data_IF_234344199795
#
_entry.id   IF_234344199795
#
_cell.length_a   1.000
_cell.length_b   1.000
_cell.length_c   1.000
_cell.angle_alpha   90.00
_cell.angle_beta   90.00
_cell.angle_gamma   90.00
#
_symmetry.space_group_name_H-M   'P 1'
#
loop_
_entity.id
_entity.type
_entity.pdbx_description
1 polymer ?
#
# COMPACT_ATOMS: atom_id res chain seq x y z
N UNK A 1 12.69 1.71 14.47
CA UNK A 1 11.83 1.95 13.34
C UNK A 1 10.20 1.35 13.95
N UNK A 2 9.52 2.05 13.38
CA UNK A 2 7.98 1.43 13.42
C UNK A 2 7.45 0.46 11.97
N UNK A 3 6.66 -0.48 12.66
CA UNK A 3 6.07 -1.20 11.51
C UNK A 3 4.80 -1.01 10.78
N UNK A 4 4.97 -1.13 9.77
CA UNK A 4 3.81 -1.24 9.04
C UNK A 4 3.53 -2.40 7.98
N UNK A 5 2.25 -2.17 8.00
CA UNK A 5 1.22 -3.55 6.82
C UNK A 5 1.15 -2.29 5.50
N UNK A 6 0.82 -2.85 4.77
CA UNK A 6 0.16 -2.40 3.99
C UNK A 6 -1.26 -1.43 3.81
N UNK A 7 -2.21 -2.44 4.63
CA UNK A 7 -2.88 -1.54 4.94
C UNK A 7 -2.96 -0.80 5.80
N UNK A 8 -2.22 -0.75 6.67
CA UNK A 8 -1.67 0.88 7.32
C UNK A 8 -1.39 1.95 6.50
N UNK A 9 -0.30 1.65 5.49
CA UNK A 9 -0.03 2.71 4.84
C UNK A 9 -1.66 3.36 3.77
N UNK A 10 -2.45 2.44 3.17
CA UNK A 10 -3.69 2.51 2.69
C UNK A 10 -4.62 3.68 3.49
N UNK A 11 -4.08 3.59 4.92
CA UNK A 11 -5.41 4.57 5.66
C UNK A 11 -4.56 4.97 5.86
N UNK A 12 -3.47 6.13 5.82
CA UNK A 12 -3.09 6.83 5.85
C UNK A 12 -3.33 8.16 5.19
N UNK A 13 -3.64 9.44 5.43
CA UNK A 13 -3.85 10.50 4.99
C UNK A 13 -3.14 11.72 5.17
N UNK A 14 -2.72 12.50 4.52
CA UNK A 14 -2.08 13.98 4.16
C UNK A 14 -0.44 13.73 5.14
N UNK A 15 -0.37 12.64 4.19
CA UNK A 15 1.50 12.52 4.76
C UNK A 15 1.96 12.84 3.62
N UNK A 16 3.36 13.43 3.36
CA UNK A 16 4.56 13.33 2.69
C UNK A 16 5.55 12.34 3.07
N UNK A 17 5.98 11.99 2.56
CA UNK A 17 7.61 11.24 2.57
C UNK A 17 7.87 10.50 1.39
N UNK A 18 8.65 10.07 1.21
CA UNK A 18 9.78 9.07 0.75
C UNK A 18 9.73 7.69 1.04
N UNK A 19 9.82 6.99 -0.34
CA UNK A 19 10.09 5.42 0.07
C UNK A 19 10.99 5.06 -0.99
N UNK A 20 11.81 3.83 0.36
CA UNK A 20 12.85 2.73 -0.64
C UNK A 20 12.74 2.05 -0.46
N UNK A 21 12.45 1.53 -2.19
CA UNK A 21 12.63 0.21 -2.26
C UNK A 21 13.65 -1.21 -2.38
N UNK A 22 12.87 -2.41 -1.53
CA UNK A 22 14.59 -3.18 -1.37
C UNK A 22 15.35 -3.18 -1.16
N UNK A 23 15.12 -2.73 -0.14
CA UNK A 23 16.22 -2.58 1.32
C UNK A 23 17.08 -3.73 1.86
N UNK A 24 17.86 -4.35 1.85
CA UNK A 24 18.40 -5.41 2.29
C UNK A 24 19.67 -5.54 3.33
N UNK A 25 19.73 -6.28 4.29
CA UNK A 25 21.06 -6.19 5.58
C UNK A 25 20.68 -4.58 6.38
N UNK A 26 21.13 -4.42 6.57
CA UNK A 26 20.88 -4.17 8.04
C UNK A 26 20.02 -2.36 7.67
N UNK A 27 18.75 -2.58 8.40
CA UNK A 27 18.26 -1.33 7.46
C UNK A 27 18.38 0.35 8.13
N UNK A 28 19.33 0.53 9.24
CA UNK A 28 19.61 1.08 9.97
C UNK A 28 20.69 2.04 8.82
N UNK A 29 21.60 1.23 8.33
CA UNK A 29 22.67 2.03 7.21
C UNK A 29 21.91 2.39 6.27
N UNK A 30 20.63 2.03 5.78
CA UNK A 30 20.03 2.53 4.84
C UNK A 30 19.26 4.54 5.16
N UNK A 31 18.80 3.89 6.70
CA UNK A 31 18.44 5.52 6.83
C UNK A 31 19.67 6.18 7.03
N UNK A 32 20.81 6.00 7.83
CA UNK A 32 21.60 6.80 7.67
C UNK A 32 22.53 7.50 6.51
N UNK A 33 22.62 6.05 5.84
CA UNK A 33 22.62 6.89 4.27
C UNK A 33 22.29 7.67 3.34
N UNK A 34 20.82 7.37 3.61
CA UNK A 34 19.95 8.43 3.14
C UNK A 34 19.60 9.88 3.52
N UNK A 35 20.39 10.17 5.07
CA UNK A 35 20.16 10.95 5.35
C UNK A 35 21.38 11.87 5.24
N UNK A 36 21.98 10.63 4.93
CA UNK A 36 23.67 11.64 5.14
C UNK A 36 23.74 12.27 3.33
N UNK A 37 23.47 11.66 2.56
CA UNK A 37 23.05 12.26 1.36
C UNK A 37 22.31 12.97 0.74
N UNK A 38 20.91 13.07 1.36
CA UNK A 38 19.94 14.14 1.46
C UNK A 38 20.74 15.69 2.15
N UNK A 39 21.41 15.35 2.87
CA UNK A 39 22.10 16.89 3.78
C UNK A 39 22.99 16.96 2.99
N UNK A 40 24.27 15.92 2.37
CA UNK A 40 25.24 16.61 0.92
C UNK A 40 24.29 17.45 0.04
N UNK A 41 23.46 16.45 -0.38
CA UNK A 41 23.08 17.73 -1.67
C UNK A 41 22.00 18.65 -1.32
N UNK A 42 21.98 19.21 0.34
CA UNK A 42 21.06 20.30 0.19
C UNK A 42 19.95 20.74 0.73
N UNK A 43 19.48 19.28 0.64
CA UNK A 43 17.88 18.57 0.22
C UNK A 43 17.86 18.93 1.83
N UNK A 44 17.97 18.37 2.63
CA UNK A 44 17.85 18.27 4.13
C UNK A 44 18.60 19.75 4.46
N UNK A 45 17.81 20.90 5.29
CA UNK A 45 17.82 21.93 5.24
C UNK A 45 18.21 22.27 7.15
N UNK A 46 19.00 23.19 7.74
CA UNK A 46 19.16 23.13 8.75
C UNK A 46 19.28 22.13 10.15
N UNK A 47 19.96 21.74 9.48
CA UNK A 47 21.01 20.35 10.19
C UNK A 47 19.24 19.10 10.68
N UNK A 48 18.32 19.31 9.56
CA UNK A 48 16.88 18.31 10.19
C UNK A 48 17.79 17.01 9.11
N UNK A 49 17.04 15.73 10.05
CA UNK A 49 17.07 14.27 9.63
C UNK A 49 15.42 13.74 9.63
N UNK A 50 15.59 12.64 8.86
CA UNK A 50 14.32 11.98 8.50
C UNK A 50 14.85 10.90 10.07
N UNK A 51 14.30 11.31 10.70
CA UNK A 51 13.36 10.10 12.00
C UNK A 51 12.56 9.66 11.97
N UNK A 52 11.54 9.44 11.53
CA UNK A 52 10.11 9.06 11.32
C UNK A 52 10.40 8.47 10.63
N UNK A 53 11.34 6.84 10.44
CA UNK A 53 11.07 5.87 9.95
C UNK A 53 9.87 4.35 10.47
N UNK A 54 9.81 4.25 8.93
CA UNK A 54 9.11 2.69 9.33
C UNK A 54 9.16 1.83 8.42
N UNK A 55 9.39 0.57 8.63
CA UNK A 55 9.49 -0.31 7.14
C UNK A 55 8.18 -1.23 7.60
N UNK A 56 7.89 -1.25 5.85
CA UNK A 56 6.84 -2.88 5.82
C UNK A 56 7.38 -3.21 4.28
N UNK A 57 6.86 -4.16 4.29
CA UNK A 57 6.74 -5.06 3.47
C UNK A 57 6.24 -5.24 1.84
N UNK A 58 6.21 -5.87 1.40
CA UNK A 58 5.50 -5.86 0.11
C UNK A 58 6.10 -6.64 -0.89
N UNK A 59 5.35 -7.47 -1.21
CA UNK A 59 5.39 -8.94 -1.90
C UNK A 59 7.14 -9.33 -1.06
N UNK A 60 7.95 -9.72 -1.59
CA UNK A 60 9.43 -9.94 -1.24
C UNK A 60 10.14 -9.21 -1.11
N UNK A 61 9.43 -7.93 -1.04
CA UNK A 61 10.52 -6.79 -0.63
C UNK A 61 10.52 -6.04 0.52
N UNK A 62 11.64 -5.54 1.31
CA UNK A 62 11.54 -5.09 1.86
C UNK A 62 11.38 -3.33 1.69
N UNK A 63 10.53 -2.61 2.49
CA UNK A 63 10.35 -1.58 2.18
C UNK A 63 11.02 -0.08 3.27
N UNK A 64 11.21 1.24 3.02
CA UNK A 64 11.28 1.94 3.88
C UNK A 64 10.47 3.22 3.55
N UNK A 65 9.95 3.55 4.68
CA UNK A 65 9.01 4.98 4.18
C UNK A 65 9.66 6.19 5.39
N UNK A 66 10.18 7.03 4.99
CA UNK A 66 10.66 8.11 5.49
C UNK A 66 9.86 9.02 5.60
N UNK A 67 8.99 9.52 6.68
CA UNK A 67 7.93 10.63 6.32
C UNK A 67 8.68 12.32 6.38
N UNK A 68 8.29 12.78 5.72
CA UNK A 68 8.86 14.31 6.05
C UNK A 68 8.42 15.00 6.87
N UNK A 69 7.42 14.70 8.25
CA UNK A 69 6.65 15.27 9.57
C UNK A 69 8.48 15.20 10.06
N UNK A 70 8.31 16.88 10.56
CA UNK A 70 9.64 17.46 11.79
C UNK A 70 10.78 17.47 11.06
N UNK A 71 10.69 17.38 9.41
CA UNK A 71 11.89 17.54 8.98
C UNK A 71 11.85 18.81 7.80
N UNK A 72 12.91 19.71 8.02
CA UNK A 72 12.95 21.02 6.70
C UNK A 72 13.46 20.24 5.40
N UNK A 73 13.02 20.57 4.56
CA UNK A 73 13.31 19.88 3.31
C UNK A 73 13.09 21.27 2.35
N UNK A 74 13.94 21.00 1.08
CA UNK A 74 13.83 21.41 0.40
C UNK A 74 13.34 20.88 -1.16
N UNK A 75 12.02 21.14 -1.04
CA UNK A 75 11.11 19.38 -1.88
C UNK A 75 11.43 19.54 -3.35
N UNK A 76 11.47 20.81 -4.07
CA UNK A 76 12.38 21.09 -5.75
C UNK A 76 13.54 20.32 -5.59
N UNK A 77 14.37 20.43 -4.85
CA UNK A 77 15.81 19.93 -5.06
C UNK A 77 15.37 17.91 -4.68
N UNK A 78 14.44 17.91 -3.84
CA UNK A 78 14.32 16.58 -3.63
C UNK A 78 13.82 15.89 -5.00
N UNK A 79 13.25 16.63 -5.76
CA UNK A 79 11.91 16.11 -6.85
C UNK A 79 13.44 15.89 -7.76
N UNK A 80 13.78 17.08 -8.13
CA UNK A 80 15.26 16.98 -9.17
C UNK A 80 16.13 15.91 -8.93
N UNK A 81 16.71 15.96 -7.63
CA UNK A 81 17.87 14.97 -7.25
C UNK A 81 17.20 13.20 -7.71
N UNK A 82 15.63 13.07 -7.09
CA UNK A 82 15.03 11.62 -7.79
C UNK A 82 15.26 11.21 -9.19
N UNK A 83 15.19 12.68 -9.87
CA UNK A 83 15.13 12.83 -11.05
C UNK A 83 15.90 12.54 -11.82
N UNK A 84 17.32 12.65 -11.18
CA UNK A 84 18.62 12.76 -11.34
C UNK A 84 19.38 11.27 -11.60
N UNK A 85 19.29 10.99 -10.32
CA UNK A 85 19.41 9.56 -9.92
C UNK A 85 18.81 8.58 -10.28
N UNK A 86 17.63 8.47 -10.54
CA UNK A 86 16.79 7.23 -11.01
C UNK A 86 18.12 5.76 -11.31
N UNK A 87 18.86 6.45 -12.16
CA UNK A 87 19.37 4.84 -12.49
C UNK A 87 20.59 4.67 -11.86
N UNK A 88 21.37 5.52 -10.52
CA UNK A 88 22.01 4.79 -9.63
C UNK A 88 21.93 3.91 -8.72
N UNK A 89 20.23 3.84 -8.37
CA UNK A 89 19.62 2.81 -7.24
C UNK A 89 19.72 1.67 -7.76
N UNK A 90 19.91 1.30 -9.40
CA UNK A 90 20.01 -0.21 -9.80
C UNK A 90 18.65 -0.62 -9.21
N UNK A 91 18.65 -2.10 -8.50
CA UNK A 91 17.46 -2.91 -7.90
C UNK A 91 16.47 -2.24 -6.86
N UNK A 92 17.86 -1.34 -5.96
CA UNK A 92 16.64 -0.99 -5.11
C UNK A 92 16.49 0.74 -5.17
N UNK A 93 15.48 0.93 -5.16
CA UNK A 93 15.04 2.20 -5.52
C UNK A 93 14.07 3.03 -4.99
N UNK A 94 14.84 4.53 -4.91
CA UNK A 94 13.87 5.56 -4.29
C UNK A 94 12.40 5.61 -5.13
N UNK A 95 11.61 4.56 -4.71
CA UNK A 95 10.31 5.14 -5.73
C UNK A 95 9.55 5.85 -5.68
N UNK A 96 9.07 6.72 -4.36
CA UNK A 96 7.86 7.78 -4.78
C UNK A 96 8.19 9.08 -3.99
N UNK A 97 8.68 10.03 -4.30
CA UNK A 97 8.28 11.43 -3.77
C UNK A 97 6.58 11.57 -3.52
N UNK A 98 5.95 11.59 -2.88
CA UNK A 98 4.41 11.81 -2.92
C UNK A 98 3.66 12.50 -2.06
N UNK A 99 3.77 14.24 -2.41
CA UNK A 99 3.13 14.82 -1.80
C UNK A 99 1.52 14.46 -1.32
N UNK A 100 1.30 14.61 -0.08
CA UNK A 100 -0.10 14.40 0.08
C UNK A 100 -0.90 12.92 -0.48
N UNK A 101 -0.11 12.42 -0.73
CA UNK A 101 -0.75 10.77 -0.98
C UNK A 101 -0.06 9.93 -0.80
N UNK A 102 0.14 9.85 0.90
CA UNK A 102 0.73 8.27 0.94
C UNK A 102 -0.35 8.20 1.83
N UNK A 103 -1.13 7.25 1.35
CA UNK A 103 -2.18 6.70 2.29
C UNK A 103 -3.89 7.66 1.51
N UNK A 104 -4.62 7.62 2.17
CA UNK A 104 -6.01 7.76 1.65
C UNK A 104 -7.05 7.38 0.08
N UNK A 105 -5.87 6.44 -0.81
CA UNK A 105 -6.53 6.13 -1.62
C UNK A 105 -7.07 5.11 -1.59
N UNK A 106 -7.06 4.22 -0.26
CA UNK A 106 -8.66 3.43 -0.19
C UNK A 106 -9.87 4.13 0.52
N UNK A 107 -9.70 5.41 1.23
CA UNK A 107 -10.87 5.91 1.41
C UNK A 107 -11.70 6.19 0.56
N UNK A 108 -10.92 6.55 -0.25
CA UNK A 108 -11.75 6.90 -1.70
C UNK A 108 -12.68 5.78 -2.48
N UNK A 109 -11.83 4.51 -1.99
CA UNK A 109 -12.43 3.43 -2.81
C UNK A 109 -13.34 2.96 -1.97
N UNK A 110 -14.68 2.88 -2.15
CA UNK A 110 -15.52 2.44 -1.32
C UNK A 110 -15.87 1.15 -1.98
N UNK A 111 -15.50 -0.08 -1.61
CA UNK A 111 -15.54 -1.61 -1.18
C UNK A 111 -17.04 -2.15 -2.60
N UNK A 112 -16.92 -2.54 -3.35
CA UNK A 112 -18.07 -2.70 -4.43
C UNK A 112 -18.96 -4.04 -3.44
N UNK A 113 -20.63 -3.53 -3.64
CA UNK A 113 -21.05 -4.95 -3.34
C UNK A 113 -20.80 -6.26 -4.36
N UNK A 114 -21.07 -7.16 -3.60
CA UNK A 114 -20.18 -8.65 -4.26
C UNK A 114 -21.44 -9.90 -4.01
N UNK A 115 -22.35 -10.11 -4.41
CA UNK A 115 -23.22 -11.29 -4.28
C UNK A 115 -22.27 -12.37 -4.47
N UNK A 116 -21.97 -12.65 -3.36
CA UNK A 116 -21.32 -14.50 -3.20
C UNK A 116 -22.17 -15.38 -2.15
N UNK A 117 -22.96 -15.20 -1.30
CA UNK A 117 -24.15 -15.81 -0.69
C UNK A 117 -25.40 -16.63 -1.77
N UNK A 118 -25.19 -17.58 -1.80
CA UNK A 118 -25.93 -17.93 -2.50
C UNK A 118 -25.11 -18.68 -3.94
N UNK A 119 -24.12 -18.20 -4.69
CA UNK A 119 -22.99 -18.65 -5.53
C UNK A 119 -23.10 -20.35 -4.75
N UNK A 120 -22.22 -20.91 -5.85
CA UNK A 120 -21.54 -22.20 -5.51
C UNK A 120 -20.21 -21.62 -4.65
N UNK A 121 -20.45 -22.03 -3.82
CA UNK A 121 -19.21 -22.08 -2.19
C UNK A 121 -18.10 -22.55 -2.50
N UNK A 122 -17.42 -23.13 -4.20
CA UNK A 122 -16.32 -23.38 -4.31
C UNK A 122 -15.85 -22.26 -4.17
N UNK A 123 -14.15 -22.24 -3.23
CA UNK A 123 -13.50 -20.73 -3.15
C UNK A 123 -12.62 -20.24 -4.42
N UNK A 124 -12.39 -21.06 -5.49
CA UNK A 124 -12.23 -20.48 -7.10
C UNK A 124 -13.07 -19.78 -7.51
N UNK A 125 -14.73 -20.42 -7.13
CA UNK A 125 -15.56 -19.24 -7.96
C UNK A 125 -15.48 -17.78 -7.36
N UNK A 126 -16.00 -18.40 -5.92
CA UNK A 126 -15.64 -17.00 -5.09
C UNK A 126 -14.57 -15.91 -5.50
N UNK A 127 -13.38 -16.63 -5.77
CA UNK A 127 -12.60 -15.70 -6.07
C UNK A 127 -12.39 -14.71 -7.44
N UNK A 128 -12.97 -15.64 -8.13
CA UNK A 128 -13.50 -15.34 -9.65
C UNK A 128 -14.38 -14.01 -9.86
N UNK A 129 -15.32 -14.11 -8.80
CA UNK A 129 -16.78 -13.82 -8.68
C UNK A 129 -15.69 -12.14 -8.09
N UNK A 130 -15.35 -11.93 -7.18
CA UNK A 130 -14.80 -10.93 -6.27
C UNK A 130 -13.85 -10.40 -7.15
N UNK A 131 -12.91 -10.78 -8.09
CA UNK A 131 -11.80 -10.43 -8.85
C UNK A 131 -12.75 -9.41 -9.95
N UNK A 132 -13.61 -9.68 -10.52
CA UNK A 132 -14.23 -9.64 -11.82
C UNK A 132 -15.17 -8.17 -11.30
N UNK A 133 -16.12 -8.29 -9.58
CA UNK A 133 -16.96 -7.29 -9.15
C UNK A 133 -15.61 -5.90 -9.28
N UNK A 134 -14.62 -6.55 -8.71
CA UNK A 134 -13.17 -5.18 -8.61
C UNK A 134 -13.15 -4.65 -9.88
N UNK A 135 -12.67 -5.37 -10.85
CA UNK A 135 -12.55 -5.59 -12.02
C UNK A 135 -13.53 -4.18 -12.63
N UNK A 136 -14.23 -4.37 -12.74
CA UNK A 136 -15.67 -3.98 -13.27
C UNK A 136 -16.16 -2.27 -12.24
N UNK A 137 -15.40 -2.40 -11.00
CA UNK A 137 -15.39 -0.65 -10.30
C UNK A 137 -13.99 -0.49 -10.40
N UNK A 138 -13.33 -0.90 -11.67
CA UNK A 138 -11.94 -0.23 -11.90
C UNK A 138 -10.68 -0.52 -10.92
N UNK A 139 -11.38 -1.50 -10.20
CA UNK A 139 -10.17 -1.66 -9.02
C UNK A 139 -9.05 -2.93 -9.71
N UNK A 140 -8.49 -2.97 -10.75
CA UNK A 140 -7.38 -3.78 -11.52
C UNK A 140 -6.61 -4.57 -10.35
N UNK A 141 -6.01 -3.17 -9.53
CA UNK A 141 -4.98 -3.73 -8.67
C UNK A 141 -5.69 -4.31 -7.39
N UNK A 142 -6.29 -4.18 -7.05
CA UNK A 142 -7.04 -4.57 -5.86
C UNK A 142 -7.35 -6.03 -5.86
N UNK A 143 -7.98 -6.41 -7.35
CA UNK A 143 -8.08 -8.05 -7.74
C UNK A 143 -6.92 -8.65 -7.55
N UNK A 144 -5.72 -7.99 -8.12
CA UNK A 144 -4.72 -8.71 -8.31
C UNK A 144 -3.98 -8.81 -6.90
N UNK A 145 -4.10 -8.48 -6.23
CA UNK A 145 -3.85 -8.48 -4.70
C UNK A 145 -4.27 -9.00 -4.02
N UNK A 146 -5.54 -9.41 -3.79
CA UNK A 146 -6.52 -10.29 -3.51
C UNK A 146 -6.15 -11.55 -3.86
N UNK A 147 -6.08 -11.90 -4.94
CA UNK A 147 -5.89 -13.02 -5.87
C UNK A 147 -4.47 -13.61 -5.32
N UNK A 148 -3.12 -12.88 -5.38
CA UNK A 148 -1.97 -13.00 -4.78
C UNK A 148 -1.88 -13.56 -3.10
N UNK A 149 -2.64 -12.69 -2.54
CA UNK A 149 -2.61 -13.24 -0.88
C UNK A 149 -3.58 -14.61 -0.76
N UNK A 150 -4.33 -14.56 -1.65
CA UNK A 150 -5.34 -15.82 -1.17
C UNK A 150 -4.45 -17.24 -2.04
N UNK A 151 -3.74 -17.14 -2.93
CA UNK A 151 -3.30 -17.97 -3.79
C UNK A 151 -1.82 -18.63 -3.25
N UNK A 152 -0.96 -16.71 -3.11
CA UNK A 152 -0.02 -17.19 -2.11
C UNK A 152 0.62 -18.35 -1.09
N UNK A 153 -0.39 -18.39 -0.20
CA UNK A 153 0.12 -19.70 0.84
C UNK A 153 -0.48 -18.55 1.83
N UNK A 154 -1.02 -17.34 1.90
CA UNK A 154 -1.36 -16.45 3.45
C UNK A 154 -2.70 -17.26 4.05
N UNK A 155 -3.69 -17.60 3.45
CA UNK A 155 -4.65 -18.07 3.91
C UNK A 155 -4.46 -19.77 3.59
N UNK A 156 -4.72 -20.27 5.01
CA UNK A 156 -4.40 -21.65 5.67
C UNK A 156 -5.85 -22.52 5.03
N UNK A 157 -7.37 -21.91 4.94
CA UNK A 157 -8.57 -22.14 4.97
C UNK A 157 -9.49 -21.56 3.86
N UNK A 158 -10.58 -22.06 4.15
CA UNK A 158 -11.62 -21.88 3.13
C UNK A 158 -11.87 -20.28 3.93
N UNK A 159 -12.15 -20.44 5.11
CA UNK A 159 -12.68 -19.03 6.23
C UNK A 159 -11.57 -18.04 6.01
N UNK A 160 -10.48 -18.39 5.94
CA UNK A 160 -9.21 -17.34 5.76
C UNK A 160 -9.37 -16.71 4.65
N UNK A 161 -9.57 -17.49 3.58
CA UNK A 161 -9.58 -16.69 2.27
C UNK A 161 -11.19 -15.64 1.70
N UNK A 162 -11.88 -16.51 2.21
CA UNK A 162 -13.67 -15.52 2.70
C UNK A 162 -13.50 -14.11 3.62
N UNK A 163 -12.25 -14.38 4.12
CA UNK A 163 -12.20 -13.08 5.24
C UNK A 163 -11.13 -12.05 4.12
N UNK A 164 -9.85 -12.45 3.42
CA UNK A 164 -9.27 -11.30 2.57
C UNK A 164 -10.35 -10.89 1.52
N UNK A 165 -11.00 -11.99 0.97
CA UNK A 165 -12.13 -11.29 0.08
C UNK A 165 -13.06 -10.16 0.56
N UNK A 166 -13.45 -10.36 1.75
CA UNK A 166 -14.05 -9.30 2.89
C UNK A 166 -13.61 -8.25 3.06
N UNK A 167 -11.88 -8.13 3.04
CA UNK A 167 -11.51 -7.12 2.77
C UNK A 167 -11.76 -6.06 1.71
N UNK A 168 -11.80 -6.89 0.26
CA UNK A 168 -11.92 -5.74 -1.34
C UNK A 168 -13.63 -5.48 -1.30
N UNK A 169 -14.04 -6.23 -1.08
CA UNK A 169 -15.77 -6.44 -1.55
C UNK A 169 -16.61 -6.59 -0.11
N UNK A 170 -17.79 -5.37 -0.06
CA UNK A 170 -18.98 -5.96 0.55
C UNK A 170 -19.57 -7.37 0.00
N UNK A 171 -19.66 -8.54 0.94
CA UNK A 171 -20.07 -9.89 0.91
C UNK A 171 -21.48 -9.04 0.96
N UNK A 172 -22.49 -9.85 -0.13
CA UNK A 172 -23.63 -9.54 0.16
C UNK A 172 -24.61 -10.92 -0.17
N UNK A 173 -25.76 -11.02 -0.32
CA UNK A 173 -26.91 -12.16 -0.45
C UNK A 173 -27.90 -11.51 -1.01
N UNK A 174 -28.59 -12.28 -1.86
CA UNK A 174 -29.84 -11.59 -2.57
C UNK A 174 -31.11 -10.95 -1.35
N UNK A 175 -31.32 -11.59 -0.40
CA UNK A 175 -32.02 -11.24 0.57
C UNK A 175 -31.20 -9.87 1.52
N UNK A 176 -30.12 -9.53 1.26
CA UNK A 176 -29.73 -8.49 2.08
C UNK A 176 -30.15 -7.27 0.99
N UNK A 177 -29.73 -7.69 -0.15
CA UNK A 177 -29.98 -6.15 -1.32
C UNK A 177 -31.80 -6.24 -1.30
N UNK A 178 -32.47 -7.27 -0.97
CA UNK A 178 -33.86 -6.88 -0.90
C UNK A 178 -34.22 -6.12 0.19
N UNK A 179 -33.56 -6.70 1.07
CA UNK A 179 -34.22 -6.18 2.83
C UNK A 179 -33.72 -4.63 2.61
N UNK A 180 -32.63 -4.11 1.88
CA UNK A 180 -32.55 -2.76 1.95
C UNK A 180 -33.10 -1.95 1.15
N UNK A 181 -33.61 -2.60 0.25
CA UNK A 181 -34.53 -1.51 -0.82
C UNK A 181 -35.96 -1.24 0.07
N UNK A 182 -36.47 -2.99 0.61
CA UNK A 182 -37.47 -2.67 1.05
C UNK A 182 -37.78 -2.33 2.73
N UNK A 183 -36.71 -1.89 2.99
CA UNK A 183 -36.15 -1.65 4.22
C UNK A 183 -37.04 -0.77 4.89
N UNK A 184 -37.09 -0.51 4.38
CA UNK A 184 -37.84 -0.31 5.65
C UNK A 184 -38.47 -0.24 5.81
#
# INVERSE_FOLDING_TARGET
>A
MNQLSTDDLRRMEGREGLVLQGCGGDLQEWVDGINEILTEEGILQNGSRLTDVSVFQHGSLTNLLFSFEGAELDVGRLALWRLQTREQFGSTWLSDYVPNQLGGFIQEQQKPDCQLIGEDGNIFNLIGIAARTLRQNGLDTQAEEMRERIMGGECGDYSAALNVIGEYVNITGPEESGMEMGGM
#
